data_IF_547351836995
#
_entry.id   IF_547351836995
#
_cell.length_a   1.000
_cell.length_b   1.000
_cell.length_c   1.000
_cell.angle_alpha   90.00
_cell.angle_beta   90.00
_cell.angle_gamma   90.00
#
_symmetry.space_group_name_H-M   'P 1'
#
loop_
_entity.id
_entity.type
_entity.pdbx_description
1 polymer ?
#
# COMPACT_ATOMS: atom_id res chain seq x y z
N UNK A 1 5.61 -7.99 -1.69
CA UNK A 1 4.23 -8.41 -1.06
C UNK A 1 4.14 -9.81 -1.11
N UNK A 2 4.06 -10.64 -2.31
CA UNK A 2 4.02 -12.48 -2.03
C UNK A 2 5.00 -12.99 -0.57
N UNK A 3 6.03 -13.07 -0.58
CA UNK A 3 7.33 -13.40 0.62
C UNK A 3 6.61 -12.41 1.89
N UNK A 4 6.39 -11.61 1.92
CA UNK A 4 5.48 -11.21 3.22
C UNK A 4 4.24 -11.11 3.76
N UNK A 5 3.01 -11.29 3.13
CA UNK A 5 1.67 -11.61 3.07
C UNK A 5 0.92 -12.95 2.32
N UNK A 6 2.04 -13.48 1.71
CA UNK A 6 1.19 -14.60 0.85
C UNK A 6 0.63 -14.52 -0.41
N UNK A 7 0.62 -12.89 -0.67
CA UNK A 7 0.09 -12.93 -2.14
C UNK A 7 0.54 -13.24 -3.15
N UNK A 8 -0.20 -13.72 -3.69
CA UNK A 8 0.12 -14.27 -5.48
C UNK A 8 -0.89 -13.72 -6.56
N UNK A 9 -0.82 -12.95 -6.93
CA UNK A 9 -1.55 -12.39 -8.18
C UNK A 9 -1.05 -11.74 -9.52
N UNK A 10 -1.54 -11.74 -10.40
CA UNK A 10 -0.80 -11.14 -11.81
C UNK A 10 -1.51 -9.80 -11.82
N UNK A 11 -1.30 -8.99 -10.72
CA UNK A 11 -1.58 -7.48 -10.67
C UNK A 11 -1.13 -6.41 -10.26
N UNK A 12 0.39 -6.68 -10.49
CA UNK A 12 1.47 -5.38 -10.09
C UNK A 12 1.30 -4.22 -11.40
N UNK A 13 0.51 -4.43 -12.17
CA UNK A 13 0.34 -3.25 -13.36
C UNK A 13 -0.65 -2.02 -12.57
N UNK A 14 -0.95 -2.59 -11.91
CA UNK A 14 -2.03 -1.38 -11.08
C UNK A 14 -2.00 -0.91 -9.11
N UNK A 15 -1.71 0.31 -9.18
CA UNK A 15 -1.21 0.17 -7.59
C UNK A 15 -1.65 -0.44 -6.80
N UNK A 16 -1.00 -1.18 -5.68
CA UNK A 16 -1.05 -2.07 -4.88
C UNK A 16 0.34 -2.14 -3.73
N UNK A 17 -0.61 -2.27 -2.76
CA UNK A 17 0.62 -2.30 -1.47
C UNK A 17 0.14 -3.34 -0.24
N UNK A 18 1.18 -3.51 0.85
CA UNK A 18 1.06 -4.23 1.88
C UNK A 18 1.82 -2.96 2.83
N UNK A 19 0.79 -2.61 3.94
CA UNK A 19 0.55 -1.54 4.97
C UNK A 19 1.10 -2.34 6.30
N UNK A 20 2.22 -1.99 6.96
CA UNK A 20 3.13 -2.78 7.80
C UNK A 20 3.03 -1.81 9.07
N UNK A 21 2.51 -2.21 10.20
CA UNK A 21 2.10 -1.29 11.27
C UNK A 21 3.25 -2.11 12.53
N UNK A 22 3.66 -1.76 13.37
CA UNK A 22 4.41 -2.08 14.83
C UNK A 22 3.34 -3.61 15.58
N UNK A 23 1.79 -2.78 15.55
CA UNK A 23 1.21 -3.20 16.99
C UNK A 23 -0.02 -3.91 15.95
N UNK A 24 -0.21 -3.97 14.92
CA UNK A 24 -1.44 -4.51 13.78
C UNK A 24 -1.15 -5.35 12.57
N UNK A 25 -1.71 -6.40 12.30
CA UNK A 25 -1.51 -7.48 11.46
C UNK A 25 -1.86 -6.69 9.69
N UNK A 26 -0.80 -6.98 9.07
CA UNK A 26 -0.30 -6.23 8.12
C UNK A 26 -1.93 -6.35 7.02
N UNK A 27 -1.80 -5.08 6.63
CA UNK A 27 -2.68 -4.93 5.75
C UNK A 27 -2.75 -5.10 4.07
N UNK A 28 -3.62 -5.56 3.05
CA UNK A 28 -3.50 -5.50 1.69
C UNK A 28 -4.31 -4.45 1.32
N UNK A 29 -4.10 -3.20 0.54
CA UNK A 29 -4.52 -2.53 -0.27
C UNK A 29 -4.20 -2.77 -1.78
N UNK A 30 -5.09 -2.92 -2.59
CA UNK A 30 -5.63 -2.99 -3.73
C UNK A 30 -6.47 -2.37 -4.32
N UNK A 31 -7.12 -2.82 -6.32
CA UNK A 31 -8.04 -2.54 -6.57
C UNK A 31 -9.32 -3.95 -6.30
N UNK A 32 -10.33 -3.20 -5.97
CA UNK A 32 -11.31 -3.82 -5.43
C UNK A 32 -11.20 -5.56 -5.81
N UNK A 33 -11.33 -5.61 -7.53
CA UNK A 33 -11.45 -7.02 -8.47
C UNK A 33 -10.44 -7.78 -7.43
N UNK A 34 -9.11 -7.58 -7.11
CA UNK A 34 -7.60 -7.83 -6.91
C UNK A 34 -7.90 -8.37 -5.60
N UNK A 35 -8.61 -7.98 -4.83
CA UNK A 35 -8.71 -8.21 -3.13
C UNK A 35 -9.33 -9.74 -2.87
N UNK A 36 -10.55 -10.23 -4.24
CA UNK A 36 -10.28 -11.53 -4.37
C UNK A 36 -9.17 -12.47 -4.51
N UNK A 37 -8.18 -12.16 -5.21
CA UNK A 37 -7.26 -12.76 -4.79
C UNK A 37 -6.56 -12.74 -3.87
N UNK A 38 -6.45 -11.45 -2.85
CA UNK A 38 -6.14 -11.91 -1.78
C UNK A 38 -6.50 -12.57 -0.80
N UNK A 39 -8.05 -12.51 -0.91
CA UNK A 39 -8.73 -13.77 0.02
C UNK A 39 -8.32 -14.80 0.11
N UNK A 40 -7.72 -15.07 -1.35
CA UNK A 40 -7.51 -16.93 -1.99
C UNK A 40 -5.93 -17.32 -1.41
N UNK A 41 -5.19 -16.05 -1.62
CA UNK A 41 -3.36 -16.86 -1.52
C UNK A 41 -2.63 -15.97 -0.36
N UNK A 42 -3.45 -14.70 0.21
CA UNK A 42 -2.90 -14.38 1.43
C UNK A 42 -3.54 -14.55 2.58
N UNK A 43 -2.16 -14.58 3.76
CA UNK A 43 -2.75 -14.80 5.36
C UNK A 43 -3.44 -13.36 5.68
N UNK A 44 -4.00 -12.68 5.24
CA UNK A 44 -4.57 -11.22 5.49
C UNK A 44 -6.13 -11.37 5.49
N UNK A 45 -6.66 -10.44 7.14
CA UNK A 45 -8.06 -10.88 7.54
C UNK A 45 -8.42 -9.76 6.94
N UNK A 46 -10.16 -10.44 6.50
CA UNK A 46 -10.89 -10.19 6.05
C UNK A 46 -11.15 -8.42 5.91
N UNK A 47 -10.86 -8.22 7.34
CA UNK A 47 -11.09 -6.24 7.92
C UNK A 47 -9.31 -5.65 7.46
N UNK A 48 -8.60 -6.76 7.08
CA UNK A 48 -7.21 -6.06 6.70
C UNK A 48 -6.94 -5.93 5.10
N UNK A 49 -8.31 -6.38 4.45
CA UNK A 49 -7.81 -6.46 2.59
C UNK A 49 -8.80 -4.90 2.63
N UNK A 50 -8.12 -3.96 2.10
CA UNK A 50 -8.72 -2.77 1.90
C UNK A 50 -8.45 -2.60 0.80
N UNK A 51 -9.60 -2.13 0.33
CA UNK A 51 -9.23 -1.87 -1.42
C UNK A 51 -9.55 -0.04 -1.80
N UNK A 52 -9.34 0.05 -3.38
CA UNK A 52 -9.97 1.46 -4.09
C UNK A 52 -10.84 1.09 -5.05
N UNK A 53 -11.80 2.14 -5.35
CA UNK A 53 -13.16 1.11 -6.64
C UNK A 53 -12.18 1.71 -7.74
N UNK A 54 -13.19 1.19 -8.89
CA UNK A 54 -12.26 1.49 -9.89
C UNK A 54 -12.13 2.71 -11.04
N UNK A 55 -13.24 3.79 -10.65
CA UNK A 55 -12.85 5.21 -10.60
C UNK A 55 -11.47 5.69 -10.42
N UNK A 56 -10.95 4.90 -9.66
CA UNK A 56 -9.46 5.61 -9.24
C UNK A 56 -8.27 4.86 -10.13
N UNK A 57 -8.91 3.63 -11.20
CA UNK A 57 -7.71 2.81 -12.02
C UNK A 57 -7.33 3.71 -13.28
N UNK A 58 -6.03 4.52 -13.80
CA UNK A 58 -5.79 4.93 -14.42
C UNK A 58 -6.65 6.39 -14.93
N UNK A 59 -7.40 6.90 -13.29
CA UNK A 59 -7.58 8.17 -13.81
C UNK A 59 -6.66 9.32 -13.57
N UNK A 60 -6.87 10.50 -14.50
CA UNK A 60 -6.07 11.38 -14.25
C UNK A 60 -6.36 12.39 -13.87
N UNK A 61 -8.06 12.29 -12.70
CA UNK A 61 -7.73 13.02 -11.55
C UNK A 61 -7.88 13.04 -10.28
N UNK A 62 -8.34 11.15 -10.07
CA UNK A 62 -8.17 10.49 -8.77
C UNK A 62 -7.02 9.81 -8.86
N UNK A 63 -6.27 9.33 -7.58
CA UNK A 63 -5.61 8.69 -7.13
C UNK A 63 -5.50 7.64 -6.77
N UNK A 64 -5.35 6.24 -6.42
CA UNK A 64 -5.45 5.23 -5.36
C UNK A 64 -5.09 5.77 -4.30
N UNK A 65 -3.07 6.08 -4.42
CA UNK A 65 -2.60 6.20 -2.89
C UNK A 65 -3.43 7.70 -2.16
N UNK A 66 -4.44 8.28 -2.59
CA UNK A 66 -4.84 9.50 -1.93
C UNK A 66 -6.17 8.68 -1.00
N UNK A 67 -6.66 7.55 -1.51
CA UNK A 67 -7.30 6.31 -0.67
C UNK A 67 -6.91 5.57 0.32
N UNK A 68 -5.45 5.36 -0.11
CA UNK A 68 -4.32 4.83 1.03
C UNK A 68 -4.12 5.61 2.11
N UNK A 69 -4.02 7.08 1.62
CA UNK A 69 -3.40 8.20 3.08
C UNK A 69 -4.48 8.23 3.65
N UNK A 70 -5.73 8.51 2.91
CA UNK A 70 -6.95 8.15 3.87
C UNK A 70 -7.27 6.98 4.98
N UNK A 71 -6.93 6.12 4.76
CA UNK A 71 -6.75 4.50 4.98
C UNK A 71 -5.69 4.89 6.55
N UNK A 72 -4.89 5.11 6.32
CA UNK A 72 -3.63 5.18 7.20
C UNK A 72 -3.47 6.61 8.19
N UNK A 73 -4.45 7.35 7.96
CA UNK A 73 -5.01 8.27 8.80
C UNK A 73 -6.03 7.99 9.83
N UNK A 74 -7.12 7.07 9.11
CA UNK A 74 -8.07 6.54 10.16
C UNK A 74 -7.51 5.06 10.44
N UNK A 75 -6.31 4.82 10.57
CA UNK A 75 -5.87 4.00 11.04
C UNK A 75 -4.60 4.47 12.57
N UNK A 76 -5.09 5.95 12.36
CA UNK A 76 -4.31 6.52 13.54
C UNK A 76 -2.54 6.96 13.42
N UNK A 77 -2.43 6.80 11.89
CA UNK A 77 -1.16 7.13 11.55
C UNK A 77 -0.30 8.22 10.57
N UNK A 78 -1.97 9.50 10.80
CA UNK A 78 -1.81 10.86 9.62
C UNK A 78 -0.65 11.70 9.71
N UNK A 79 0.02 11.59 10.82
CA UNK A 79 1.60 12.30 11.55
C UNK A 79 2.56 11.54 11.73
N UNK A 80 2.45 10.14 11.37
CA UNK A 80 3.75 9.42 11.67
C UNK A 80 5.07 9.17 11.04
N UNK A 81 5.78 8.67 10.99
CA UNK A 81 7.11 8.13 10.45
C UNK A 81 6.75 7.45 9.47
N UNK A 82 6.31 7.16 8.26
CA UNK A 82 5.98 6.12 6.97
C UNK A 82 7.47 5.92 6.31
N UNK A 83 7.64 4.77 6.35
CA UNK A 83 8.66 3.78 5.43
C UNK A 83 7.96 3.61 3.84
N UNK A 84 8.30 4.21 2.57
CA UNK A 84 8.35 3.71 1.17
C UNK A 84 9.63 3.24 0.76
N UNK A 85 9.11 2.30 -0.09
CA UNK A 85 10.15 2.08 -1.08
C UNK A 85 10.29 3.02 -2.16
N UNK A 86 11.20 4.17 -2.30
CA UNK A 86 11.27 4.92 -3.15
C UNK A 86 11.92 5.03 -4.62
N UNK A 87 12.68 3.55 -4.15
CA UNK A 87 13.34 3.41 -5.46
C UNK A 87 12.36 1.93 -6.36
N UNK A 88 11.44 1.37 -6.15
CA UNK A 88 10.25 0.61 -5.91
C UNK A 88 10.01 1.00 -7.69
N UNK A 89 10.11 0.21 -8.48
CA UNK A 89 9.47 -0.05 -9.77
C UNK A 89 7.77 0.72 -9.88
N UNK A 90 7.19 0.13 -8.95
CA UNK A 90 5.84 -0.03 -9.17
C UNK A 90 5.41 1.32 -8.19
N UNK A 91 6.36 2.03 -7.07
CA UNK A 91 6.18 3.79 -6.84
C UNK A 91 6.49 4.84 -7.69
N UNK A 92 5.60 5.00 -8.12
CA UNK A 92 5.94 5.86 -9.29
C UNK A 92 5.79 7.77 -8.53
N UNK A 93 6.26 8.54 -9.04
CA UNK A 93 6.72 9.77 -8.43
C UNK A 93 5.24 10.20 -8.32
N UNK A 94 3.96 10.34 -8.97
CA UNK A 94 2.83 10.69 -8.89
C UNK A 94 2.29 10.31 -7.65
N UNK A 95 2.18 8.42 -7.06
CA UNK A 95 1.83 7.79 -6.92
C UNK A 95 2.43 8.27 -5.28
N UNK A 96 3.73 9.00 -5.01
CA UNK A 96 4.23 8.93 -4.00
C UNK A 96 3.26 10.71 -3.62
N UNK A 97 3.68 11.48 -4.39
CA UNK A 97 2.94 13.07 -4.68
C UNK A 97 1.67 12.92 -3.78
N UNK A 98 0.72 11.52 -4.56
CA UNK A 98 -0.83 12.17 -4.25
C UNK A 98 -0.78 11.28 -2.71
N UNK A 99 -0.02 10.60 -2.27
CA UNK A 99 -0.11 9.51 -0.76
C UNK A 99 0.41 11.03 -0.29
N UNK A 100 1.80 11.47 -0.77
CA UNK A 100 2.29 12.37 0.57
C UNK A 100 1.33 13.90 0.28
N UNK A 101 1.18 14.24 -0.34
CA UNK A 101 -0.65 15.34 0.04
C UNK A 101 -1.70 14.88 0.77
N UNK A 102 -1.88 13.34 0.94
CA UNK A 102 -3.21 13.15 1.79
C UNK A 102 -2.60 12.87 3.10
N UNK A 103 -1.35 13.00 3.48
CA UNK A 103 -1.24 12.83 4.65
C UNK A 103 0.65 13.79 5.15
N UNK A 104 -0.73 15.46 4.91
CA UNK A 104 0.68 16.86 4.91
C UNK A 104 0.88 16.25 6.34
N UNK A 105 1.03 15.63 7.54
CA UNK A 105 1.93 15.90 8.72
C UNK A 105 2.69 14.72 8.75
N UNK A 106 2.97 13.52 8.19
CA UNK A 106 3.24 12.54 8.23
C UNK A 106 5.07 12.72 7.30
N UNK A 107 5.88 12.04 8.10
CA UNK A 107 7.39 12.04 8.01
C UNK A 107 7.78 10.81 7.23
N UNK A 108 8.03 11.12 5.86
CA UNK A 108 8.29 9.62 5.02
C UNK A 108 9.35 9.60 4.76
N UNK A 109 10.03 8.30 4.93
CA UNK A 109 11.27 8.18 4.85
C UNK A 109 11.75 6.60 3.84
N UNK A 110 12.73 6.64 3.30
CA UNK A 110 13.49 6.02 2.43
C UNK A 110 13.12 4.50 2.69
N UNK A 111 12.73 3.48 2.67
CA UNK A 111 12.65 1.94 2.94
C UNK A 111 12.71 1.14 2.27
N UNK A 112 13.79 1.84 1.21
CA UNK A 112 14.36 0.65 0.16
C UNK A 112 14.67 -0.85 0.67
N UNK A 113 14.21 -2.01 -0.16
CA UNK A 113 14.89 -2.80 0.41
C UNK A 113 15.17 -3.19 1.95
N UNK A 114 14.22 -2.74 2.86
CA UNK A 114 14.06 -2.96 3.79
C UNK A 114 13.60 -4.44 4.02
N UNK A 115 12.59 -4.88 3.18
CA UNK A 115 12.15 -6.43 3.02
C UNK A 115 12.95 -7.24 2.36
N UNK A 116 14.24 -6.64 1.69
CA UNK A 116 14.70 -7.58 0.69
C UNK A 116 16.13 -8.02 1.34
N UNK A 117 16.43 -7.61 2.27
CA UNK A 117 17.45 -8.14 3.17
C UNK A 117 17.60 -9.27 3.80
N UNK A 118 17.87 -10.53 3.93
CA UNK A 118 18.45 -11.21 4.69
C UNK A 118 19.54 -10.35 5.26
N UNK A 119 19.55 -10.82 6.81
CA UNK A 119 21.11 -10.57 7.73
C UNK A 119 21.97 -11.64 7.21
N UNK A 120 22.98 -11.32 6.81
CA UNK A 120 23.98 -12.26 6.61
C UNK A 120 24.02 -12.94 7.77
#
# INVERSE_FOLDING_TARGET
MGWLAGYDDCSYYVQQCVVVSKDKEPLWFGRRMDANGCRRTAYISEDRIKWYADEYVQSDTLHATSVLGQIVIDEGHGSATIGVEKDSACLSARSFEALSASLPNAKFKKADRLINWPPK
#
